data_IF_741861827791
#
_entry.id   IF_741861827791
#
_cell.length_a   1.000
_cell.length_b   1.000
_cell.length_c   1.000
_cell.angle_alpha   90.00
_cell.angle_beta   90.00
_cell.angle_gamma   90.00
#
_symmetry.space_group_name_H-M   'P 1'
#
loop_
_entity.id
_entity.type
_entity.pdbx_description
1 polymer ?
#
# COMPACT_ATOMS: atom_id res chain seq x y z
N UNK A 1 3.40 -30.60 -20.49
CA UNK A 1 2.80 -29.15 -20.38
C UNK A 1 4.00 -28.17 -20.13
N UNK A 2 3.65 -27.23 -21.16
CA UNK A 2 4.85 -25.91 -21.09
C UNK A 2 5.11 -25.46 -19.79
N UNK A 3 5.70 -24.86 -18.95
CA UNK A 3 5.56 -24.29 -17.63
C UNK A 3 4.41 -23.31 -17.81
N UNK A 4 3.82 -23.08 -16.90
CA UNK A 4 2.85 -21.99 -16.66
C UNK A 4 3.41 -20.68 -16.94
N UNK A 5 3.46 -19.69 -17.34
CA UNK A 5 3.88 -18.54 -17.22
C UNK A 5 3.31 -17.37 -16.06
N UNK A 6 4.47 -17.27 -15.12
CA UNK A 6 4.14 -16.51 -13.65
C UNK A 6 4.45 -14.74 -14.04
N UNK A 7 3.69 -13.98 -13.77
CA UNK A 7 3.84 -12.49 -13.55
C UNK A 7 4.22 -12.72 -11.51
N UNK A 8 4.93 -12.07 -11.48
CA UNK A 8 5.05 -10.99 -10.28
C UNK A 8 5.00 -9.86 -9.75
N UNK A 9 4.04 -9.31 -9.23
CA UNK A 9 3.51 -7.82 -9.06
C UNK A 9 4.01 -7.52 -7.75
N UNK A 10 4.46 -6.60 -7.57
CA UNK A 10 5.14 -6.09 -6.10
C UNK A 10 5.26 -5.13 -5.42
N UNK A 11 5.16 -4.56 -5.16
CA UNK A 11 4.81 -3.08 -4.09
C UNK A 11 5.79 -2.89 -4.21
N UNK A 12 6.80 -1.87 -4.65
CA UNK A 12 8.06 -1.56 -4.61
C UNK A 12 9.32 -2.07 -5.11
N UNK A 13 10.44 -1.54 -5.10
CA UNK A 13 11.59 -2.20 -5.87
C UNK A 13 12.50 -3.08 -4.61
N UNK A 14 12.02 -2.93 -3.72
CA UNK A 14 12.85 -3.55 -2.23
C UNK A 14 12.83 -4.99 -2.46
N UNK A 15 11.66 -5.31 -2.71
CA UNK A 15 11.40 -6.83 -2.72
C UNK A 15 11.92 -7.02 -4.00
N UNK A 16 12.22 -6.14 -5.04
CA UNK A 16 12.47 -7.56 -6.37
C UNK A 16 13.95 -7.62 -6.80
N UNK A 17 14.66 -6.84 -5.64
CA UNK A 17 15.90 -6.96 -5.49
C UNK A 17 16.59 -8.47 -4.80
N UNK A 18 15.70 -8.55 -3.67
CA UNK A 18 15.52 -9.49 -2.80
C UNK A 18 15.06 -10.55 -3.55
N UNK A 19 14.18 -10.81 -4.34
CA UNK A 19 13.77 -11.67 -5.40
C UNK A 19 14.68 -12.23 -6.45
N UNK A 20 14.96 -11.40 -6.88
CA UNK A 20 16.34 -11.65 -7.48
C UNK A 20 17.60 -12.45 -7.47
N UNK A 21 17.57 -12.21 -6.07
CA UNK A 21 18.61 -13.30 -5.34
C UNK A 21 18.48 -14.19 -4.56
N UNK A 22 17.30 -14.72 -4.11
CA UNK A 22 16.74 -15.57 -3.48
C UNK A 22 16.28 -16.70 -4.90
N UNK A 23 15.84 -16.19 -5.68
CA UNK A 23 14.92 -17.10 -7.12
C UNK A 23 15.29 -16.11 -8.41
N UNK A 24 15.76 -17.72 -9.00
CA UNK A 24 15.96 -16.96 -10.75
C UNK A 24 14.34 -16.63 -11.12
N UNK A 25 13.37 -16.08 -10.87
CA UNK A 25 12.19 -15.14 -10.82
C UNK A 25 12.48 -14.69 -12.01
N UNK A 26 11.27 -14.56 -12.90
CA UNK A 26 11.36 -13.42 -14.22
C UNK A 26 9.96 -12.86 -14.60
N UNK A 27 10.13 -12.07 -14.87
CA UNK A 27 8.33 -11.13 -15.38
C UNK A 27 7.91 -10.27 -14.23
N UNK A 28 8.82 -9.49 -13.47
CA UNK A 28 8.32 -8.76 -12.50
C UNK A 28 7.86 -7.50 -13.13
N UNK A 29 6.65 -6.92 -12.30
CA UNK A 29 5.98 -6.18 -12.81
C UNK A 29 5.92 -5.21 -11.29
N UNK A 30 6.27 -3.68 -11.08
CA UNK A 30 6.26 -3.35 -9.84
C UNK A 30 5.14 -1.71 -9.86
N UNK A 31 4.79 -2.21 -8.94
CA UNK A 31 3.97 -1.36 -8.24
C UNK A 31 4.66 -0.16 -7.90
N UNK A 32 4.88 1.12 -8.31
CA UNK A 32 5.10 2.36 -7.70
C UNK A 32 4.85 3.27 -7.37
N UNK A 33 3.34 3.15 -6.84
CA UNK A 33 2.46 3.95 -6.69
C UNK A 33 2.56 4.01 -5.02
N UNK A 34 1.81 5.20 -4.64
CA UNK A 34 1.45 5.35 -3.23
C UNK A 34 -0.03 5.97 -3.24
N UNK A 35 -1.09 5.60 -3.03
CA UNK A 35 -2.30 5.41 -3.51
C UNK A 35 -3.05 5.74 -2.28
N UNK A 36 -2.31 5.63 -0.89
CA UNK A 36 -3.12 6.53 0.14
C UNK A 36 -2.84 7.79 0.20
N UNK A 37 -2.17 8.66 -0.71
CA UNK A 37 -1.71 9.88 -0.94
C UNK A 37 -1.88 10.50 -2.02
N UNK A 38 -2.65 11.98 -1.95
CA UNK A 38 -2.76 12.28 -3.07
C UNK A 38 -4.05 12.24 -3.65
N UNK A 39 -4.69 12.77 -4.94
CA UNK A 39 -6.16 12.70 -5.41
C UNK A 39 -5.78 10.89 -6.34
N UNK A 40 -6.99 10.25 -5.70
CA UNK A 40 -7.17 8.80 -6.60
C UNK A 40 -8.29 8.80 -7.61
N UNK A 41 -8.69 9.93 -7.32
CA UNK A 41 -10.40 9.71 -8.26
C UNK A 41 -9.69 10.22 -9.54
N UNK A 42 -10.86 9.58 -10.47
CA UNK A 42 -10.77 10.30 -12.19
C UNK A 42 -12.39 9.76 -12.75
N UNK A 43 -12.06 9.62 -13.92
CA UNK A 43 -13.24 9.96 -14.90
C UNK A 43 -12.44 8.74 -15.55
N UNK A 44 -11.33 8.44 -16.17
CA UNK A 44 -10.53 7.36 -17.00
C UNK A 44 -9.47 6.88 -16.57
N UNK A 45 -8.88 6.22 -16.95
CA UNK A 45 -7.63 5.38 -16.38
C UNK A 45 -6.59 6.86 -16.98
N UNK A 46 -6.31 7.45 -18.25
CA UNK A 46 -5.46 8.08 -18.77
C UNK A 46 -5.83 9.68 -17.90
N UNK A 47 -7.06 10.27 -17.10
CA UNK A 47 -7.04 11.09 -16.23
C UNK A 47 -6.62 10.47 -14.87
N UNK A 48 -6.66 10.05 -14.82
CA UNK A 48 -5.94 9.05 -13.61
C UNK A 48 -4.12 8.87 -13.38
N UNK A 49 -3.55 8.94 -14.45
CA UNK A 49 -2.28 9.19 -14.38
C UNK A 49 -1.80 10.50 -14.65
N UNK A 50 -3.07 11.34 -14.91
CA UNK A 50 -2.09 12.85 -15.55
C UNK A 50 -2.83 13.19 -13.62
N UNK A 51 -3.66 12.68 -12.64
CA UNK A 51 -3.59 13.52 -11.57
C UNK A 51 -2.47 12.84 -10.66
N UNK A 52 -1.87 11.66 -10.79
CA UNK A 52 -1.10 11.01 -10.24
C UNK A 52 0.36 12.06 -10.82
N UNK A 53 0.61 12.13 -11.80
CA UNK A 53 1.95 12.93 -12.16
C UNK A 53 1.78 13.97 -11.66
N UNK A 54 0.76 14.92 -12.00
CA UNK A 54 0.48 16.28 -11.53
C UNK A 54 0.91 16.23 -10.09
N UNK A 55 0.31 15.14 -8.63
CA UNK A 55 0.73 14.81 -7.20
C UNK A 55 2.29 14.51 -6.65
N UNK A 56 2.25 13.80 -8.22
CA UNK A 56 4.09 13.15 -7.80
C UNK A 56 4.90 14.16 -8.10
N UNK A 57 4.61 15.55 -8.84
CA UNK A 57 5.96 16.35 -9.43
C UNK A 57 5.57 17.56 -7.78
N UNK A 58 4.20 17.95 -7.81
CA UNK A 58 4.43 18.89 -6.74
C UNK A 58 4.98 18.68 -5.39
N UNK A 59 4.67 16.75 -4.78
CA UNK A 59 4.93 16.41 -3.52
C UNK A 59 6.27 16.02 -2.96
N UNK A 60 7.15 15.41 -4.87
CA UNK A 60 8.09 14.86 -4.43
C UNK A 60 9.29 15.82 -5.45
N UNK A 61 8.94 16.60 -5.96
CA UNK A 61 9.71 17.56 -7.62
C UNK A 61 10.60 17.04 -8.16
N UNK A 62 9.74 15.87 -8.48
CA UNK A 62 10.31 14.59 -9.52
C UNK A 62 9.45 15.35 -10.90
N UNK A 63 9.62 15.21 -12.27
CA UNK A 63 9.07 15.83 -13.13
C UNK A 63 8.21 14.47 -13.88
N UNK A 64 7.47 15.12 -14.42
CA UNK A 64 6.17 14.53 -14.93
C UNK A 64 6.55 13.10 -15.94
N UNK A 65 7.23 13.54 -16.65
CA UNK A 65 7.79 12.53 -17.44
C UNK A 65 8.67 11.43 -16.89
N UNK A 66 9.35 11.31 -15.55
CA UNK A 66 9.63 10.37 -14.90
C UNK A 66 8.60 9.57 -14.58
N UNK A 67 7.55 10.02 -13.96
CA UNK A 67 6.20 9.00 -13.12
C UNK A 67 5.72 8.81 -14.55
N UNK A 68 5.58 9.11 -15.73
CA UNK A 68 4.99 7.94 -17.17
C UNK A 68 6.00 7.20 -17.44
N UNK A 69 7.41 6.83 -17.73
CA UNK A 69 8.06 6.62 -17.71
C UNK A 69 8.48 5.30 -17.01
N UNK A 70 8.66 5.62 -15.39
CA UNK A 70 8.72 4.67 -14.52
C UNK A 70 7.63 3.87 -13.71
N UNK A 71 6.50 4.26 -13.89
CA UNK A 71 5.44 4.45 -13.17
C UNK A 71 4.39 3.90 -14.51
N UNK A 72 4.23 4.66 -15.25
CA UNK A 72 3.17 4.29 -16.23
C UNK A 72 3.19 3.03 -17.30
N UNK A 73 4.27 3.20 -17.62
CA UNK A 73 5.29 2.64 -18.69
C UNK A 73 5.09 0.91 -18.07
N UNK A 74 5.57 0.72 -16.82
CA UNK A 74 5.64 -0.50 -15.68
C UNK A 74 4.29 -1.17 -16.00
N UNK A 75 3.31 -0.14 -15.13
CA UNK A 75 1.64 -0.97 -15.50
C UNK A 75 1.19 -1.03 -16.20
N UNK A 76 1.56 -0.27 -17.41
CA UNK A 76 1.09 -0.77 -19.17
C UNK A 76 1.34 -2.10 -19.27
N UNK A 77 2.60 -2.68 -18.91
CA UNK A 77 2.75 -4.36 -18.84
C UNK A 77 1.63 -5.24 -18.34
N UNK A 78 0.48 -4.63 -17.28
CA UNK A 78 -0.65 -5.87 -16.91
C UNK A 78 -1.46 -5.98 -18.30
N UNK A 79 -1.79 -4.70 -18.92
CA UNK A 79 -2.83 -5.50 -20.88
C UNK A 79 -2.48 -6.06 -21.07
N UNK A 80 -0.41 -6.63 -21.42
CA UNK A 80 0.38 -7.45 -22.14
C UNK A 80 0.13 -8.57 -21.52
N UNK A 81 0.06 -9.21 -20.21
CA UNK A 81 0.06 -10.50 -19.41
C UNK A 81 -0.80 -11.52 -20.55
N UNK A 82 -0.45 -12.25 -20.67
CA UNK A 82 -1.17 -13.61 -21.54
C UNK A 82 -2.14 -14.12 -21.13
N UNK A 83 -3.42 -14.35 -21.74
CA UNK A 83 -4.17 -15.45 -20.74
C UNK A 83 -3.59 -16.26 -20.31
N UNK A 84 -4.31 -17.22 -19.15
CA UNK A 84 -4.04 -18.46 -18.59
C UNK A 84 -2.68 -18.44 -17.48
N UNK A 85 -2.01 -17.30 -17.79
CA UNK A 85 -0.96 -16.73 -17.13
C UNK A 85 -1.30 -16.74 -15.32
N UNK A 86 -0.34 -16.81 -14.60
CA UNK A 86 -0.19 -16.74 -13.07
C UNK A 86 -0.15 -15.58 -13.12
N UNK A 87 -0.29 -15.05 -12.35
CA UNK A 87 -0.26 -13.61 -11.54
C UNK A 87 -0.22 -13.68 -9.94
N UNK A 88 1.34 -13.21 -9.23
CA UNK A 88 1.77 -13.45 -8.22
C UNK A 88 1.74 -12.38 -7.33
N UNK A 89 0.58 -11.65 -6.50
CA UNK A 89 0.88 -9.94 -5.81
C UNK A 89 1.40 -10.13 -5.19
N UNK A 90 2.66 -10.07 -4.82
CA UNK A 90 3.27 -9.89 -3.19
C UNK A 90 3.13 -8.40 -2.51
N UNK A 91 2.55 -8.29 -1.38
CA UNK A 91 1.82 -7.28 -0.67
C UNK A 91 1.36 -7.82 0.41
N UNK A 92 1.52 -6.57 1.47
CA UNK A 92 1.63 -7.07 2.82
C UNK A 92 0.31 -6.70 3.73
N UNK A 93 0.02 -6.38 4.91
CA UNK A 93 -1.35 -6.50 5.20
C UNK A 93 -1.39 -5.24 5.61
N UNK A 94 -0.94 -4.21 5.91
CA UNK A 94 -0.79 -2.54 5.81
C UNK A 94 -1.59 -1.89 4.68
N UNK A 95 -2.04 -0.44 4.97
CA UNK A 95 -3.29 0.17 4.46
C UNK A 95 -2.73 0.59 3.38
N UNK A 96 -1.07 0.55 3.49
CA UNK A 96 -0.43 1.48 2.06
C UNK A 96 -0.35 0.21 1.04
N UNK A 97 -0.11 -1.14 1.37
CA UNK A 97 -0.12 -2.56 0.59
C UNK A 97 -1.40 -2.51 -0.18
N UNK A 98 -2.55 -2.70 0.81
CA UNK A 98 -3.98 -2.88 0.76
C UNK A 98 -4.37 -2.24 -0.48
N UNK A 99 -4.14 -1.03 -0.84
CA UNK A 99 -4.51 0.42 -1.37
C UNK A 99 -4.10 0.39 -2.85
N UNK A 100 -2.69 0.07 -2.69
CA UNK A 100 -2.07 -0.35 -3.93
C UNK A 100 -2.48 -1.65 -4.97
N UNK A 101 -2.83 -2.76 -4.09
CA UNK A 101 -3.61 -4.17 -4.41
C UNK A 101 -5.14 -3.80 -5.05
N UNK A 102 -5.63 -3.24 -4.18
CA UNK A 102 -7.03 -2.89 -4.31
C UNK A 102 -7.34 -2.33 -5.90
N UNK A 103 -6.30 -1.30 -6.11
CA UNK A 103 -6.04 -0.91 -7.47
C UNK A 103 -5.76 -1.79 -8.25
N UNK A 104 -4.62 -2.72 -8.07
CA UNK A 104 -4.13 -3.83 -9.11
C UNK A 104 -5.15 -4.79 -9.68
N UNK A 105 -5.88 -5.43 -8.56
CA UNK A 105 -7.36 -5.79 -8.64
C UNK A 105 -7.99 -5.10 -9.56
N UNK A 106 -8.47 -4.22 -9.27
CA UNK A 106 -9.55 -3.43 -10.14
C UNK A 106 -8.78 -3.48 -11.49
N UNK A 107 -7.36 -3.35 -11.79
CA UNK A 107 -7.08 -3.35 -13.42
C UNK A 107 -7.03 -4.89 -13.95
N UNK A 108 -6.69 -6.26 -13.12
CA UNK A 108 -6.47 -7.18 -13.54
C UNK A 108 -8.05 -7.67 -13.67
N UNK A 109 -8.60 -7.34 -12.98
CA UNK A 109 -10.30 -7.81 -12.69
C UNK A 109 -10.57 -8.16 -14.60
N UNK A 110 -10.31 -6.72 -15.25
CA UNK A 110 -10.81 -6.96 -16.98
C UNK A 110 -10.04 -7.84 -17.91
N UNK A 111 -9.59 -8.69 -16.90
CA UNK A 111 -9.08 -10.42 -17.55
C UNK A 111 -9.19 -11.66 -16.88
N UNK A 112 -10.53 -11.94 -16.89
CA UNK A 112 -10.93 -13.16 -16.77
C UNK A 112 -10.46 -13.98 -16.70
N UNK A 113 -9.99 -14.51 -17.49
CA UNK A 113 -8.43 -15.69 -18.10
C UNK A 113 -7.07 -16.23 -17.16
N UNK A 114 -6.96 -14.73 -16.45
CA UNK A 114 -5.77 -14.90 -15.15
C UNK A 114 -5.75 -15.46 -14.13
N UNK A 115 -5.05 -16.19 -13.51
CA UNK A 115 -4.72 -16.91 -11.97
C UNK A 115 -4.51 -15.76 -11.22
N UNK A 116 -4.94 -15.23 -10.91
CA UNK A 116 -4.36 -14.46 -9.61
C UNK A 116 -3.73 -15.01 -8.07
N UNK A 117 -2.87 -14.59 -7.53
CA UNK A 117 -2.71 -15.07 -6.33
C UNK A 117 -2.30 -14.29 -5.16
N UNK A 118 -2.56 -14.51 -4.45
CA UNK A 118 -1.63 -13.50 -2.83
C UNK A 118 -1.01 -14.22 -2.58
N UNK A 119 0.16 -13.34 -2.42
CA UNK A 119 1.41 -14.12 -1.72
C UNK A 119 1.77 -12.81 -0.05
N UNK A 120 1.64 -13.74 1.14
CA UNK A 120 2.03 -13.26 1.91
C UNK A 120 3.14 -13.57 2.35
N UNK A 121 3.32 -12.38 3.82
CA UNK A 121 4.81 -12.80 4.40
C UNK A 121 4.87 -13.41 5.49
N UNK A 122 5.71 -14.42 5.57
CA UNK A 122 5.64 -15.36 6.70
C UNK A 122 6.10 -14.47 8.14
N UNK A 123 4.87 -14.48 8.68
CA UNK A 123 5.21 -13.88 10.40
C UNK A 123 5.77 -14.68 11.28
N UNK A 124 6.74 -14.53 11.38
CA UNK A 124 7.37 -15.83 12.60
C UNK A 124 7.31 -15.11 13.92
N UNK A 125 7.25 -13.75 14.01
CA UNK A 125 7.10 -13.35 15.18
C UNK A 125 6.04 -12.09 15.35
N UNK A 126 5.26 -12.25 16.27
CA UNK A 126 4.17 -11.20 16.88
C UNK A 126 4.66 -9.68 16.69
N UNK A 127 6.04 -9.71 17.06
CA UNK A 127 6.40 -8.83 16.94
C UNK A 127 7.33 -7.79 15.43
N UNK A 128 6.78 -8.86 14.87
CA UNK A 128 7.90 -8.24 13.29
C UNK A 128 6.44 -8.05 12.44
N UNK A 129 5.48 -8.33 12.82
CA UNK A 129 3.75 -8.18 11.96
C UNK A 129 4.14 -7.05 10.81
N UNK A 130 4.10 -6.31 11.52
CA UNK A 130 4.32 -4.82 9.90
C UNK A 130 5.95 -5.04 9.63
N UNK A 131 6.70 -5.61 9.38
CA UNK A 131 8.06 -5.53 8.96
C UNK A 131 7.67 -6.12 7.51
N UNK A 132 6.87 -7.10 7.19
CA UNK A 132 6.39 -7.83 5.64
C UNK A 132 7.91 -8.49 5.46
N UNK A 133 7.65 -8.07 4.09
CA UNK A 133 9.21 -9.00 3.42
C UNK A 133 10.28 -8.18 3.75
N UNK A 134 10.50 -7.44 4.42
CA UNK A 134 12.30 -6.70 4.68
C UNK A 134 12.53 -7.07 5.46
N UNK A 135 11.71 -8.50 6.48
CA UNK A 135 12.96 -9.70 7.51
C UNK A 135 13.12 -10.44 6.59
N UNK A 136 12.55 -11.27 5.44
CA UNK A 136 12.31 -12.93 5.19
C UNK A 136 14.22 -12.43 4.81
N UNK A 137 14.20 -13.92 5.01
CA UNK A 137 15.66 -14.62 4.40
C UNK A 137 15.55 -15.30 3.29
N UNK A 138 15.91 -16.02 2.17
CA UNK A 138 15.23 -16.54 0.55
C UNK A 138 14.55 -18.03 1.38
N UNK A 139 14.39 -18.74 2.40
CA UNK A 139 13.97 -20.08 2.78
C UNK A 139 12.29 -19.37 3.20
N UNK A 140 11.98 -18.41 3.90
CA UNK A 140 11.20 -17.49 4.27
C UNK A 140 10.45 -17.01 2.76
N UNK A 141 10.82 -16.65 1.85
CA UNK A 141 10.35 -15.59 0.77
C UNK A 141 10.13 -17.15 0.32
N UNK A 142 10.68 -18.30 -0.56
CA UNK A 142 10.25 -19.27 -0.80
C UNK A 142 9.01 -20.12 -0.15
N UNK A 143 8.88 -20.26 1.21
CA UNK A 143 7.77 -20.86 1.89
C UNK A 143 6.82 -19.93 1.45
N UNK A 144 6.85 -18.09 1.92
CA UNK A 144 5.55 -17.40 1.29
C UNK A 144 4.92 -17.85 -0.09
N UNK A 145 6.21 -18.05 -1.32
CA UNK A 145 5.59 -18.02 -2.48
C UNK A 145 4.73 -19.74 -2.64
N UNK A 146 5.30 -20.66 -1.95
CA UNK A 146 4.68 -21.59 -2.10
C UNK A 146 3.27 -21.83 -1.30
N UNK A 147 2.94 -20.95 -0.33
CA UNK A 147 1.77 -20.89 0.59
C UNK A 147 0.72 -19.97 -0.20
N UNK A 148 0.97 -19.61 -1.43
CA UNK A 148 -0.25 -18.59 -2.69
C UNK A 148 -1.08 -18.67 -1.93
N UNK A 149 -2.46 -18.25 -2.03
CA UNK A 149 -2.55 -18.42 -2.40
C UNK A 149 -4.14 -17.50 -3.45
N UNK A 150 -5.23 -18.61 -3.87
CA UNK A 150 -5.68 -18.11 -5.07
C UNK A 150 -6.95 -17.50 -4.88
N UNK A 151 -7.14 -16.21 -5.50
CA UNK A 151 -8.33 -15.10 -5.51
C UNK A 151 -9.17 -16.37 -5.83
N UNK A 152 -10.82 -16.31 -5.70
CA UNK A 152 -11.32 -16.56 -5.77
C UNK A 152 -12.44 -15.43 -6.48
N UNK A 153 -13.24 -15.39 -7.29
CA UNK A 153 -14.00 -14.53 -8.24
C UNK A 153 -14.41 -13.64 -7.01
N UNK A 154 -15.58 -13.99 -6.09
CA UNK A 154 -15.66 -13.37 -5.02
C UNK A 154 -14.79 -12.44 -4.31
N UNK A 155 -13.66 -12.35 -3.94
CA UNK A 155 -12.40 -11.59 -3.78
C UNK A 155 -12.12 -11.06 -4.63
N UNK A 156 -11.87 -11.13 -6.04
CA UNK A 156 -11.82 -10.08 -7.23
C UNK A 156 -12.51 -9.25 -7.31
N UNK A 157 -14.00 -9.52 -6.74
CA UNK A 157 -15.04 -8.27 -6.81
C UNK A 157 -15.21 -7.32 -5.56
N UNK A 158 -15.04 -8.29 -4.42
CA UNK A 158 -14.25 -7.31 -3.20
C UNK A 158 -12.98 -6.43 -3.11
N UNK A 159 -12.19 -6.97 -3.62
CA UNK A 159 -10.85 -6.43 -4.14
C UNK A 159 -11.52 -5.09 -5.40
N UNK A 160 -12.74 -5.04 -5.88
CA UNK A 160 -13.01 -3.80 -7.13
C UNK A 160 -13.91 -3.26 -6.33
N UNK A 161 -14.83 -3.82 -5.51
CA UNK A 161 -15.56 -2.69 -4.25
C UNK A 161 -14.62 -2.08 -3.41
N UNK A 162 -13.73 -2.32 -3.16
CA UNK A 162 -12.40 -2.06 -2.02
C UNK A 162 -12.48 -0.50 -2.60
N UNK A 163 -11.32 -0.94 -4.14
CA UNK A 163 -11.06 0.21 -4.87
C UNK A 163 -11.82 1.13 -5.18
N UNK A 164 -13.29 0.74 -5.52
CA UNK A 164 -14.10 1.69 -5.42
C UNK A 164 -14.55 2.46 -4.98
N UNK A 165 -15.08 2.00 -3.59
CA UNK A 165 -15.06 3.22 -2.16
C UNK A 165 -13.89 3.86 -2.24
N UNK A 166 -12.63 3.42 -2.33
CA UNK A 166 -11.85 3.83 -1.59
C UNK A 166 -11.36 5.21 -2.45
N UNK A 167 -11.26 5.21 -3.71
CA UNK A 167 -11.02 6.15 -4.64
C UNK A 167 -12.17 7.34 -4.46
N UNK A 168 -13.49 7.21 -4.03
CA UNK A 168 -14.27 8.06 -4.29
C UNK A 168 -14.19 8.54 -2.83
N UNK A 169 -13.29 8.08 -1.60
CA UNK A 169 -13.43 8.59 -0.61
C UNK A 169 -15.14 7.99 0.40
N UNK A 170 -15.33 7.09 -0.28
CA UNK A 170 -16.76 6.22 0.56
C UNK A 170 -16.55 5.53 1.47
N UNK A 171 -16.12 6.08 2.96
CA UNK A 171 -15.83 5.88 4.20
C UNK A 171 -16.82 5.15 4.58
N UNK A 172 -17.82 5.15 4.71
CA UNK A 172 -19.38 4.41 4.76
C UNK A 172 -19.66 2.64 3.93
N UNK A 173 -18.80 2.98 2.48
CA UNK A 173 -18.54 1.55 2.16
C UNK A 173 -18.20 0.93 2.37
N UNK A 174 -16.57 1.78 2.61
CA UNK A 174 -15.79 0.26 2.99
C UNK A 174 -15.81 0.12 4.80
N UNK A 175 -16.84 0.80 5.55
CA UNK A 175 -16.62 0.47 6.55
C UNK A 175 -17.96 -1.36 6.31
N UNK A 176 -18.65 -0.69 5.61
CA UNK A 176 -19.92 -2.07 5.62
C UNK A 176 -19.20 -3.33 4.54
N UNK A 177 -18.18 -3.12 3.78
CA UNK A 177 -18.05 -4.41 3.13
C UNK A 177 -16.48 -4.85 3.82
N UNK A 178 -16.19 -4.26 4.55
CA UNK A 178 -14.65 -4.93 5.23
C UNK A 178 -15.12 -5.96 6.04
N UNK A 179 -15.79 -6.27 6.80
CA UNK A 179 -16.22 -7.42 7.41
C UNK A 179 -16.43 -8.45 6.86
N UNK A 180 -16.40 -8.51 5.23
CA UNK A 180 -16.49 -9.56 4.35
C UNK A 180 -15.41 -10.62 4.66
N UNK A 181 -15.59 -12.10 4.66
CA UNK A 181 -14.65 -12.47 4.82
C UNK A 181 -13.75 -13.35 3.52
N UNK A 182 -12.41 -12.97 3.84
CA UNK A 182 -11.68 -13.71 2.63
C UNK A 182 -10.66 -13.87 2.43
N UNK A 183 -10.00 -15.12 2.12
CA UNK A 183 -8.43 -15.96 2.75
C UNK A 183 -7.76 -14.41 2.28
N UNK A 184 -8.02 -13.96 0.79
CA UNK A 184 -7.05 -13.01 0.23
C UNK A 184 -7.32 -11.70 1.02
N UNK A 185 -7.89 -11.32 2.05
CA UNK A 185 -7.83 -10.11 2.69
C UNK A 185 -7.62 -10.09 3.81
N UNK A 186 -6.75 -10.56 4.85
CA UNK A 186 -6.16 -10.89 6.60
C UNK A 186 -6.60 -9.25 6.92
N UNK A 187 -6.84 -9.42 8.01
CA UNK A 187 -7.44 -7.92 8.39
C UNK A 187 -8.29 -6.82 8.12
N UNK A 188 -8.52 -7.11 6.86
CA UNK A 188 -9.38 -6.11 5.97
C UNK A 188 -10.44 -5.38 6.93
N UNK A 189 -11.10 -5.31 8.08
CA UNK A 189 -12.04 -4.87 8.82
C UNK A 189 -10.61 -3.37 9.38
N UNK A 190 -10.04 -4.01 10.01
CA UNK A 190 -8.78 -2.85 11.00
C UNK A 190 -7.85 -2.09 10.06
N UNK A 191 -7.76 -2.78 8.77
CA UNK A 191 -7.12 -1.97 7.98
C UNK A 191 -8.01 -0.82 7.19
N UNK A 192 -9.60 -1.20 6.88
CA UNK A 192 -10.32 -0.10 6.75
C UNK A 192 -10.43 1.24 7.55
N UNK A 193 -11.04 0.67 8.93
CA UNK A 193 -11.01 1.33 9.90
C UNK A 193 -9.82 2.29 10.14
N UNK A 194 -8.60 1.87 9.77
CA UNK A 194 -7.37 2.51 9.73
C UNK A 194 -7.35 3.54 8.73
N UNK A 195 -8.12 3.11 7.54
CA UNK A 195 -8.09 4.12 6.46
C UNK A 195 -9.14 5.02 7.03
N UNK A 196 -10.10 5.09 7.76
CA UNK A 196 -11.57 6.04 7.88
C UNK A 196 -10.75 6.64 9.04
N UNK A 197 -9.74 6.03 10.11
CA UNK A 197 -9.34 6.82 11.44
C UNK A 197 -8.06 8.27 10.66
N UNK A 198 -7.56 7.72 9.34
CA UNK A 198 -6.95 9.09 8.81
C UNK A 198 -7.51 10.65 8.81
N UNK A 199 -9.11 10.62 8.85
CA UNK A 199 -9.83 11.95 8.81
C UNK A 199 -10.17 12.39 9.86
N UNK A 200 -10.35 13.43 10.30
CA UNK A 200 -10.54 13.81 11.37
C UNK A 200 -12.53 13.76 11.69
N UNK A 201 -12.43 13.46 12.66
CA UNK A 201 -13.75 13.55 13.41
C UNK A 201 -14.29 14.67 14.12
N UNK A 202 -14.73 16.03 13.64
CA UNK A 202 -15.08 17.20 13.94
C UNK A 202 -13.92 17.81 13.95
N UNK A 203 -13.16 18.91 15.05
CA UNK A 203 -12.06 19.08 15.31
C UNK A 203 -10.76 18.40 15.85
N UNK A 204 -11.40 17.02 16.03
CA UNK A 204 -10.23 16.24 16.65
C UNK A 204 -9.03 15.95 15.87
N UNK A 205 -8.00 16.16 15.88
CA UNK A 205 -6.96 15.37 15.15
C UNK A 205 -6.94 13.87 14.53
N UNK A 206 -6.57 13.46 13.46
CA UNK A 206 -7.24 12.10 13.11
C UNK A 206 -5.77 11.28 13.96
N UNK A 207 -6.05 10.00 13.84
CA UNK A 207 -5.39 8.64 14.78
C UNK A 207 -3.68 8.93 14.59
N UNK A 208 -3.75 8.98 13.13
CA UNK A 208 -1.54 9.04 12.74
C UNK A 208 -1.02 10.13 13.66
N UNK A 209 -1.58 11.04 13.28
CA UNK A 209 -1.22 12.37 14.10
C UNK A 209 -1.43 12.17 15.50
N UNK A 210 -2.94 12.29 15.81
CA UNK A 210 -2.54 11.68 17.53
C UNK A 210 -1.47 11.02 17.91
N UNK A 211 -1.05 9.78 17.42
CA UNK A 211 -0.21 8.88 17.96
C UNK A 211 1.08 9.46 17.80
N UNK A 212 1.00 10.04 16.71
CA UNK A 212 2.98 11.01 16.36
C UNK A 212 2.99 12.08 17.63
N UNK A 213 1.86 12.94 17.79
CA UNK A 213 1.71 13.59 18.90
C UNK A 213 2.13 13.38 19.87
N UNK A 214 1.57 11.90 20.70
CA UNK A 214 1.78 11.63 21.81
C UNK A 214 3.52 10.94 21.79
N UNK A 215 4.04 10.59 20.75
CA UNK A 215 5.04 9.88 20.70
C UNK A 215 6.49 11.53 20.64
N UNK A 216 5.97 12.23 20.14
CA UNK A 216 6.74 13.24 20.22
C UNK A 216 6.91 14.55 21.57
N UNK A 217 5.77 14.55 22.16
CA UNK A 217 5.63 14.90 24.09
C UNK A 217 6.60 13.72 24.47
N UNK A 218 6.59 12.69 24.22
CA UNK A 218 7.69 11.41 25.57
C UNK A 218 9.07 11.68 25.37
N UNK A 219 9.58 11.90 23.65
CA UNK A 219 11.11 12.24 23.08
C UNK A 219 10.63 13.26 22.29
N UNK A 220 11.14 14.52 23.04
CA UNK A 220 11.71 15.60 22.03
C UNK A 220 13.40 15.66 21.05
N UNK A 221 12.55 15.72 19.51
CA UNK A 221 13.80 16.28 18.95
C UNK A 221 14.65 15.16 17.99
N UNK A 222 14.31 13.98 17.68
CA UNK A 222 15.20 13.17 16.69
C UNK A 222 13.55 12.75 16.11
N UNK A 223 13.59 12.71 14.86
CA UNK A 223 12.81 12.44 13.77
C UNK A 223 13.09 10.83 13.42
N UNK A 224 14.41 10.02 13.37
CA UNK A 224 14.15 9.03 13.29
C UNK A 224 14.03 7.78 14.71
N UNK A 225 14.50 8.79 15.58
CA UNK A 225 13.78 7.72 17.11
C UNK A 225 12.16 7.92 17.08
N UNK A 226 11.50 9.00 16.57
CA UNK A 226 10.12 9.17 16.53
C UNK A 226 9.47 8.40 15.77
N UNK A 227 9.96 8.03 14.17
CA UNK A 227 9.61 7.24 13.20
C UNK A 227 9.69 5.59 13.24
N UNK A 228 10.68 5.71 13.73
CA UNK A 228 11.14 3.89 14.46
C UNK A 228 9.64 3.64 15.45
N UNK A 229 9.24 4.62 16.34
CA UNK A 229 9.18 4.03 17.28
C UNK A 229 6.84 4.51 16.87
N UNK A 230 6.71 5.30 16.03
CA UNK A 230 5.75 5.13 15.08
C UNK A 230 5.47 4.00 14.54
N UNK A 231 6.55 3.37 13.24
CA UNK A 231 6.33 2.80 12.97
C UNK A 231 5.47 1.20 13.53
N UNK A 232 6.48 1.28 15.09
CA UNK A 232 6.41 0.14 15.59
C UNK A 232 4.20 0.21 16.50
N UNK A 233 4.43 1.16 16.25
CA UNK A 233 2.56 1.68 17.00
C UNK A 233 2.03 1.60 16.26
N UNK A 234 1.89 1.90 15.17
CA UNK A 234 1.09 2.87 13.77
C UNK A 234 1.23 2.07 12.32
N UNK A 235 2.37 0.78 12.61
CA UNK A 235 2.59 0.03 11.44
C UNK A 235 1.52 -0.52 10.50
N UNK A 236 0.41 -0.89 11.21
CA UNK A 236 -1.15 -0.55 10.16
C UNK A 236 -1.83 -0.01 9.12
N UNK A 237 -0.83 1.36 9.13
CA UNK A 237 -0.78 2.34 7.94
C UNK A 237 0.03 2.07 7.03
N UNK A 238 1.21 1.17 7.35
CA UNK A 238 2.46 1.73 6.19
C UNK A 238 2.75 2.67 6.13
N UNK A 239 2.82 3.58 6.73
CA UNK A 239 3.15 4.87 6.06
C UNK A 239 5.30 4.73 5.85
N UNK A 240 5.70 5.69 5.17
CA UNK A 240 6.98 5.58 4.98
C UNK A 240 7.29 6.85 5.59
N UNK A 241 8.70 7.16 5.77
CA UNK A 241 9.46 8.08 6.48
C UNK A 241 8.97 9.24 5.77
N UNK A 242 8.83 9.48 4.70
CA UNK A 242 8.95 11.03 4.04
C UNK A 242 6.76 11.33 4.34
N UNK A 243 6.20 10.51 4.58
CA UNK A 243 4.73 10.37 5.28
C UNK A 243 4.89 11.07 6.71
N UNK A 244 5.22 10.55 7.35
CA UNK A 244 5.72 10.83 8.63
C UNK A 244 6.37 12.26 8.90
N UNK A 245 6.96 12.30 8.37
CA UNK A 245 7.87 13.34 8.14
C UNK A 245 7.42 14.73 8.07
N UNK A 246 6.29 14.76 7.18
CA UNK A 246 5.41 15.80 6.72
C UNK A 246 4.15 15.93 8.24
N UNK A 247 3.89 14.74 8.50
CA UNK A 247 3.14 14.93 10.11
C UNK A 247 3.90 15.67 10.75
N UNK A 248 5.04 15.16 11.22
CA UNK A 248 5.76 15.33 11.94
C UNK A 248 6.15 16.95 11.89
N UNK A 249 6.54 17.64 10.95
CA UNK A 249 7.05 18.89 10.78
C UNK A 249 5.71 20.00 11.08
N UNK A 250 4.64 19.48 10.61
CA UNK A 250 3.38 20.03 10.94
C UNK A 250 2.93 20.55 12.30
N UNK A 251 3.13 19.06 13.03
CA UNK A 251 2.93 19.12 14.40
C UNK A 251 3.58 19.91 15.60
N UNK A 252 5.18 20.12 14.56
CA UNK A 252 5.85 20.75 15.31
C UNK A 252 6.42 22.40 15.00
N UNK A 253 5.33 22.46 14.05
CA UNK A 253 5.09 23.67 13.54
C UNK A 253 3.92 24.79 14.42
N UNK A 254 2.86 23.83 14.93
CA UNK A 254 1.72 23.91 15.40
C UNK A 254 1.63 24.04 17.05
N UNK A 255 2.82 23.24 17.56
CA UNK A 255 3.59 23.42 18.58
C UNK A 255 3.59 25.04 19.24
N UNK A 256 4.40 25.31 18.21
CA UNK A 256 5.33 26.56 18.23
C UNK A 256 4.68 28.15 18.32
N UNK A 257 3.73 27.53 17.32
CA UNK A 257 2.50 28.53 17.50
C UNK A 257 1.79 28.56 18.11
N UNK A 258 1.36 27.45 19.15
CA UNK A 258 0.62 27.64 20.63
C UNK A 258 1.10 28.44 21.61
N UNK A 259 2.42 27.73 21.49
CA UNK A 259 3.40 27.68 22.67
C UNK A 259 3.38 29.89 22.59
N UNK A 260 3.57 30.01 21.18
CA UNK A 260 3.93 31.61 21.15
C UNK A 260 2.03 32.40 21.42
N UNK A 261 0.79 32.01 21.32
CA UNK A 261 -0.19 32.54 21.49
C UNK A 261 -0.42 32.40 22.74
N UNK A 262 0.25 31.64 23.85
CA UNK A 262 -0.22 31.35 25.01
C UNK A 262 1.09 32.30 25.83
N UNK A 263 2.06 32.57 25.43
CA UNK A 263 2.61 33.68 26.32
C UNK A 263 1.92 35.64 25.75
#
# INVERSE_FOLDING_TARGET
>A
MDPTLTYHLLNGDALADKLNQSFPLNNFIICRECLMDGVVQAPTLEAFWINRADFIAETFHLPQAEYFEKVVKELDKLASIPDHAEVCLWFENDLFCQANMWFMLSVLSTRPNLKIYRVFPIIKNKGDFWKGFGVDDTETLVLAYSSKILFQPDDIDLGQNLWKAFRNGDLSKLKSISPTPSPCFELLEEVCQAHIDRFPVGNDLPRPEKILQGIIKSKPNDFYQTFNAFSAMAGIYGFGDTQVKRMYDQLIIEAKISERDAK
#
